data_IF_786772808792
#
_entry.id   IF_786772808792
#
_cell.length_a   1.000
_cell.length_b   1.000
_cell.length_c   1.000
_cell.angle_alpha   90.00
_cell.angle_beta   90.00
_cell.angle_gamma   90.00
#
_symmetry.space_group_name_H-M   'P 1'
#
loop_
_entity.id
_entity.type
_entity.pdbx_description
1 polymer ?
#
# COMPACT_ATOMS: atom_id res chain seq x y z
N UNK A 1 -65.05 -9.76 -19.72
CA UNK A 1 -64.64 -10.90 -18.39
C UNK A 1 -63.46 -11.75 -19.29
N UNK A 2 -63.50 -11.86 -20.51
CA UNK A 2 -62.09 -12.39 -21.26
C UNK A 2 -60.47 -11.60 -20.62
N UNK A 3 -60.40 -10.58 -20.23
CA UNK A 3 -59.20 -10.23 -19.91
C UNK A 3 -59.18 -10.39 -18.04
N UNK A 4 -59.91 -9.99 -17.45
CA UNK A 4 -59.55 -10.81 -16.20
C UNK A 4 -58.70 -12.11 -16.11
N UNK A 5 -59.24 -13.07 -16.39
CA UNK A 5 -58.72 -14.48 -16.26
C UNK A 5 -57.49 -13.91 -16.79
N UNK A 6 -56.93 -13.78 -17.94
CA UNK A 6 -55.54 -13.65 -18.49
C UNK A 6 -54.78 -12.64 -17.89
N UNK A 7 -55.07 -11.87 -16.82
CA UNK A 7 -54.04 -11.08 -15.58
C UNK A 7 -53.93 -11.90 -15.04
N UNK A 8 -54.75 -12.57 -14.14
CA UNK A 8 -54.80 -13.52 -12.93
C UNK A 8 -53.42 -14.83 -13.76
N UNK A 9 -53.83 -15.48 -15.26
CA UNK A 9 -52.82 -16.27 -15.28
C UNK A 9 -51.16 -15.77 -15.30
N UNK A 10 -51.64 -14.46 -15.64
CA UNK A 10 -49.88 -13.83 -15.99
C UNK A 10 -49.48 -13.68 -14.58
N UNK A 11 -49.89 -13.75 -13.42
CA UNK A 11 -49.69 -12.91 -11.98
C UNK A 11 -49.54 -14.57 -11.46
N UNK A 12 -50.23 -15.28 -11.57
CA UNK A 12 -49.79 -16.57 -11.08
C UNK A 12 -48.60 -17.18 -11.72
N UNK A 13 -48.45 -17.06 -13.00
CA UNK A 13 -47.11 -18.24 -13.62
C UNK A 13 -46.00 -16.88 -13.47
N UNK A 14 -45.83 -15.83 -13.07
CA UNK A 14 -45.25 -15.17 -12.72
C UNK A 14 -44.23 -15.27 -10.77
N UNK A 15 -45.92 -15.31 -10.00
CA UNK A 15 -45.11 -15.84 -8.78
C UNK A 15 -44.30 -17.45 -8.76
N UNK A 16 -45.27 -18.55 -9.62
CA UNK A 16 -44.83 -19.98 -9.53
C UNK A 16 -43.08 -19.33 -10.50
N UNK A 17 -43.06 -18.94 -11.39
CA UNK A 17 -41.41 -18.76 -11.69
C UNK A 17 -40.59 -18.17 -10.40
N UNK A 18 -41.05 -16.87 -9.93
CA UNK A 18 -40.06 -16.27 -8.78
C UNK A 18 -39.89 -17.20 -7.97
N UNK A 19 -40.78 -18.48 -7.46
CA UNK A 19 -40.52 -19.20 -6.31
C UNK A 19 -39.84 -20.23 -6.54
N UNK A 20 -39.66 -20.81 -7.95
CA UNK A 20 -38.87 -21.70 -8.50
C UNK A 20 -37.61 -21.26 -8.46
N UNK A 21 -37.22 -20.51 -8.69
CA UNK A 21 -35.90 -19.09 -9.10
C UNK A 21 -35.39 -18.93 -7.28
N UNK A 22 -36.13 -18.95 -5.98
CA UNK A 22 -35.39 -18.96 -5.16
C UNK A 22 -35.40 -20.24 -4.66
N UNK A 23 -36.07 -21.05 -4.91
CA UNK A 23 -35.69 -22.51 -4.63
C UNK A 23 -34.61 -23.02 -4.94
N UNK A 24 -34.26 -22.29 -6.42
CA UNK A 24 -32.92 -23.24 -6.97
C UNK A 24 -31.95 -22.69 -7.26
N UNK A 25 -31.32 -21.60 -6.14
CA UNK A 25 -30.39 -20.85 -5.93
C UNK A 25 -29.67 -21.67 -4.58
N UNK A 26 -28.66 -22.22 -5.04
CA UNK A 26 -27.70 -23.06 -3.94
C UNK A 26 -26.97 -22.25 -2.89
N UNK A 27 -27.91 -21.79 -1.73
CA UNK A 27 -27.30 -21.07 -0.66
C UNK A 27 -25.86 -21.51 -0.67
N UNK A 28 -24.90 -20.79 -0.97
CA UNK A 28 -23.36 -21.41 -0.69
C UNK A 28 -22.87 -21.38 0.62
N UNK A 29 -23.53 -21.90 1.27
CA UNK A 29 -23.08 -21.97 2.91
C UNK A 29 -21.87 -22.44 3.18
N UNK A 30 -20.98 -22.41 2.29
CA UNK A 30 -19.66 -23.14 2.79
C UNK A 30 -19.08 -21.83 3.35
N UNK A 31 -19.06 -21.91 4.51
CA UNK A 31 -18.13 -20.96 5.68
C UNK A 31 -16.75 -20.74 4.97
N UNK A 32 -16.19 -19.43 3.91
CA UNK A 32 -15.39 -19.26 4.06
C UNK A 32 -14.22 -19.40 5.10
N UNK A 33 -13.67 -20.60 5.10
CA UNK A 33 -12.79 -21.26 5.98
C UNK A 33 -11.65 -19.94 5.73
N UNK A 34 -11.31 -18.43 6.23
CA UNK A 34 -10.06 -18.06 6.63
C UNK A 34 -8.98 -18.64 7.09
N UNK A 35 -8.12 -18.77 6.23
CA UNK A 35 -6.47 -20.07 6.67
C UNK A 35 -6.18 -18.78 8.21
N UNK A 36 -6.20 -20.10 9.02
CA UNK A 36 -5.95 -19.74 10.56
C UNK A 36 -4.32 -19.53 10.25
N UNK A 37 -3.44 -18.64 9.37
CA UNK A 37 -2.63 -17.98 9.61
C UNK A 37 -2.62 -16.64 10.47
N UNK A 38 -2.86 -16.73 11.89
CA UNK A 38 -2.03 -15.98 12.32
C UNK A 38 -1.19 -15.14 11.92
N UNK A 39 -0.69 -14.18 10.62
CA UNK A 39 0.44 -13.53 10.58
C UNK A 39 0.77 -13.34 10.92
N UNK A 40 1.96 -13.86 11.19
CA UNK A 40 2.92 -12.85 12.56
C UNK A 40 3.04 -11.97 12.56
N UNK A 41 2.96 -10.36 13.34
CA UNK A 41 2.75 -9.22 13.42
C UNK A 41 4.39 -8.56 12.84
N UNK A 42 3.88 -7.76 12.00
CA UNK A 42 5.19 -6.93 11.10
C UNK A 42 5.95 -6.92 12.01
N UNK A 43 7.81 -7.34 11.73
CA UNK A 43 8.40 -7.34 12.31
C UNK A 43 9.20 -6.09 12.36
N UNK A 44 9.13 -5.86 10.58
CA UNK A 44 10.14 -4.41 10.26
C UNK A 44 11.53 -4.86 10.26
N UNK A 45 12.52 -4.43 10.71
CA UNK A 45 14.66 -4.22 10.83
C UNK A 45 14.67 -3.72 9.49
N UNK A 46 16.44 -4.33 9.72
CA UNK A 46 17.69 -3.40 8.96
C UNK A 46 17.36 -4.35 7.37
N UNK A 47 17.43 -3.13 6.28
CA UNK A 47 17.32 -3.59 5.35
C UNK A 47 18.41 -3.21 4.03
N UNK A 48 18.37 -3.65 3.25
CA UNK A 48 19.93 -3.20 2.06
C UNK A 48 19.26 -3.15 0.82
N UNK A 49 18.84 -2.02 0.22
CA UNK A 49 18.70 -1.51 -1.29
C UNK A 49 19.29 -1.07 -2.04
N UNK A 50 19.24 -0.83 -3.45
CA UNK A 50 19.75 -0.17 -4.45
C UNK A 50 18.83 1.04 -4.41
N UNK A 51 19.62 2.55 -4.52
CA UNK A 51 19.39 4.01 -4.85
C UNK A 51 20.24 4.52 -6.38
N UNK A 52 19.67 5.16 -6.95
CA UNK A 52 20.48 5.74 -8.06
C UNK A 52 21.44 6.74 -7.81
N UNK A 53 22.07 7.17 -6.04
CA UNK A 53 23.24 7.25 -5.31
C UNK A 53 23.89 6.43 -4.62
N UNK A 54 23.67 4.87 -4.93
CA UNK A 54 24.35 4.55 -4.66
C UNK A 54 23.24 3.20 -3.41
N UNK A 55 24.07 2.50 -2.75
CA UNK A 55 23.37 1.52 -1.55
C UNK A 55 23.17 2.25 -0.85
N UNK A 56 21.32 2.25 -0.49
CA UNK A 56 20.96 2.64 0.26
C UNK A 56 20.75 1.66 1.50
N UNK A 57 20.88 1.82 2.80
CA UNK A 57 20.73 0.86 4.46
C UNK A 57 20.05 1.43 5.23
N UNK A 58 19.15 0.68 5.37
CA UNK A 58 17.99 1.04 7.00
C UNK A 58 18.82 1.27 7.93
N UNK A 59 19.91 0.69 8.50
CA UNK A 59 21.39 0.91 9.18
C UNK A 59 21.92 2.21 9.60
N UNK A 60 22.04 2.75 8.07
CA UNK A 60 22.71 3.80 8.40
C UNK A 60 22.03 5.53 8.58
N UNK A 61 20.35 5.40 8.93
CA UNK A 61 19.60 6.03 9.21
C UNK A 61 19.22 6.24 10.59
N UNK A 62 20.03 5.42 11.45
CA UNK A 62 19.66 5.69 12.68
C UNK A 62 19.90 7.36 13.18
N UNK A 63 19.33 7.43 14.61
CA UNK A 63 18.96 8.87 14.94
C UNK A 63 17.92 9.70 13.89
N UNK A 64 17.45 8.99 13.03
CA UNK A 64 16.58 10.03 11.90
C UNK A 64 15.34 8.71 12.17
N UNK A 65 13.75 9.70 11.88
CA UNK A 65 12.92 8.79 11.92
C UNK A 65 12.31 8.40 10.00
N UNK A 66 12.36 7.51 10.04
CA UNK A 66 12.09 6.77 8.95
C UNK A 66 10.71 6.45 8.09
N UNK A 67 10.33 7.55 7.06
CA UNK A 67 8.72 7.04 6.51
C UNK A 67 8.87 6.49 5.37
N UNK A 68 8.33 5.18 4.95
CA UNK A 68 8.52 3.97 3.83
C UNK A 68 7.09 4.19 3.33
N UNK A 69 7.11 4.10 2.39
CA UNK A 69 6.12 3.53 1.54
C UNK A 69 6.17 2.50 0.44
N UNK A 70 5.46 1.63 0.29
CA UNK A 70 5.77 0.79 -0.92
C UNK A 70 4.81 0.70 -1.82
N UNK A 71 5.68 0.76 -3.20
CA UNK A 71 4.37 1.03 -4.30
C UNK A 71 5.43 0.59 -6.05
N UNK A 72 4.55 1.28 -6.86
CA UNK A 72 5.77 1.24 -8.28
C UNK A 72 5.50 2.25 -9.01
N UNK A 73 6.08 3.36 -10.15
CA UNK A 73 6.02 4.25 -10.71
C UNK A 73 4.79 4.36 -11.69
N UNK A 74 4.21 2.68 -12.17
CA UNK A 74 3.25 3.04 -13.25
C UNK A 74 2.31 2.39 -12.00
N UNK A 75 1.91 3.03 -11.01
CA UNK A 75 0.30 2.78 -10.10
C UNK A 75 -0.10 4.95 -10.50
N UNK A 76 -1.08 4.53 -10.61
CA UNK A 76 -1.66 6.00 -11.21
C UNK A 76 -2.35 6.62 -9.85
N UNK A 77 -2.74 5.78 -8.76
CA UNK A 77 -3.82 6.50 -7.87
C UNK A 77 -3.46 6.39 -6.40
N UNK A 78 -3.50 4.95 -5.69
CA UNK A 78 -2.74 4.97 -4.71
C UNK A 78 -1.76 5.62 -3.98
N UNK A 79 -0.42 5.62 -4.70
CA UNK A 79 0.78 5.70 -4.97
C UNK A 79 0.91 7.05 -4.51
N UNK A 80 0.72 7.80 -5.69
CA UNK A 80 0.54 9.87 -5.44
C UNK A 80 -0.04 10.05 -4.35
N UNK A 81 -0.94 9.52 -4.25
CA UNK A 81 -1.87 10.03 -3.15
C UNK A 81 -0.99 9.71 -1.91
N UNK A 82 -0.44 8.72 -1.35
CA UNK A 82 0.25 9.09 -0.53
C UNK A 82 1.27 9.31 0.15
N UNK A 83 1.64 9.24 -1.08
CA UNK A 83 3.21 10.10 -1.07
C UNK A 83 3.05 11.24 -1.02
N UNK A 84 2.17 11.83 -1.67
CA UNK A 84 1.95 13.54 -1.81
C UNK A 84 1.24 13.95 -0.44
N UNK A 85 0.31 12.90 0.58
CA UNK A 85 0.40 13.22 2.00
C UNK A 85 1.57 12.96 2.90
N UNK A 86 2.46 11.93 2.26
CA UNK A 86 3.94 12.21 3.15
C UNK A 86 4.60 13.64 2.87
N UNK A 87 5.05 14.12 1.66
CA UNK A 87 5.12 14.93 0.70
C UNK A 87 4.68 16.59 2.04
N UNK A 88 2.87 16.52 2.37
CA UNK A 88 3.17 17.63 3.13
C UNK A 88 3.09 17.59 4.19
N UNK A 89 3.17 16.00 5.09
CA UNK A 89 3.62 15.75 6.32
C UNK A 89 5.36 16.91 6.15
N UNK A 90 6.12 16.27 5.19
CA UNK A 90 7.58 17.03 5.15
C UNK A 90 7.39 18.45 4.80
N UNK A 91 6.71 18.99 4.10
CA UNK A 91 6.94 20.40 3.47
C UNK A 91 6.34 21.40 4.99
N UNK A 92 5.55 20.65 6.24
CA UNK A 92 5.26 20.91 7.05
C UNK A 92 6.54 21.45 8.45
N UNK A 93 7.43 20.69 7.65
CA UNK A 93 8.87 20.73 8.72
C UNK A 93 9.51 21.73 8.79
N UNK A 94 9.89 22.12 9.84
CA UNK A 94 11.27 22.90 9.66
C UNK A 94 13.01 22.01 9.03
N UNK A 95 13.58 23.28 8.64
CA UNK A 95 15.20 22.85 8.57
C UNK A 95 15.72 21.76 8.88
N UNK A 96 15.65 21.75 10.55
CA UNK A 96 16.28 21.18 11.71
C UNK A 96 15.56 19.80 11.54
N UNK A 97 14.07 19.63 11.91
CA UNK A 97 13.47 18.49 11.58
C UNK A 97 14.00 17.42 10.41
N UNK A 98 13.71 18.30 9.48
CA UNK A 98 13.78 17.32 7.75
C UNK A 98 15.50 17.00 7.85
N UNK A 99 16.66 17.54 8.54
CA UNK A 99 17.81 16.78 8.65
C UNK A 99 17.79 15.51 9.05
N UNK A 100 16.75 15.52 10.31
CA UNK A 100 16.40 13.49 10.91
C UNK A 100 15.07 13.23 10.46
N UNK A 101 14.92 13.32 9.37
CA UNK A 101 13.58 12.53 8.85
C UNK A 101 14.07 12.10 6.95
N UNK A 102 13.58 11.25 7.14
CA UNK A 102 14.09 9.91 6.02
C UNK A 102 12.86 9.35 4.95
N UNK A 103 12.09 10.24 3.77
CA UNK A 103 11.21 9.65 3.28
C UNK A 103 12.07 8.44 2.68
N UNK A 104 11.03 7.54 2.12
CA UNK A 104 11.72 6.35 1.46
C UNK A 104 10.50 5.70 0.75
N UNK A 105 10.72 5.66 -0.90
CA UNK A 105 9.83 4.88 -1.54
C UNK A 105 10.59 3.56 -2.13
N UNK A 106 9.77 2.86 -1.82
CA UNK A 106 9.98 1.31 -2.11
C UNK A 106 9.25 0.50 -3.21
N UNK A 107 10.52 0.64 -4.16
CA UNK A 107 9.74 0.00 -5.59
C UNK A 107 9.74 -1.58 -5.59
N UNK A 108 8.24 -1.93 -5.98
CA UNK A 108 7.63 -3.59 -5.55
C UNK A 108 7.67 -4.15 -6.87
N UNK A 109 8.37 -3.34 -7.99
CA UNK A 109 8.17 -3.21 -9.39
C UNK A 109 9.36 -3.46 -10.20
N UNK A 110 11.06 -3.93 -9.80
CA UNK A 110 12.16 -3.83 -10.02
C UNK A 110 12.42 -4.19 -11.44
N UNK A 111 11.26 -4.76 -12.08
CA UNK A 111 11.62 -5.04 -13.60
C UNK A 111 11.38 -4.11 -14.17
N UNK A 112 10.08 -3.37 -14.48
CA UNK A 112 10.03 -1.50 -14.78
C UNK A 112 11.20 -0.60 -14.19
N UNK A 113 10.76 -0.38 -12.88
CA UNK A 113 11.29 0.60 -12.30
C UNK A 113 12.74 0.98 -11.86
N UNK A 114 13.20 1.43 -12.71
CA UNK A 114 14.82 1.40 -12.54
C UNK A 114 15.15 2.89 -11.42
N UNK A 115 16.31 2.78 -11.02
CA UNK A 115 16.84 3.37 -10.23
C UNK A 115 16.54 5.06 -10.16
N UNK A 116 17.52 5.32 -11.81
CA UNK A 116 16.79 6.92 -12.21
C UNK A 116 15.53 7.16 -12.19
N UNK A 117 14.55 6.67 -12.72
CA UNK A 117 13.14 6.31 -12.47
C UNK A 117 12.81 6.81 -11.19
N UNK A 118 13.20 6.22 -10.10
CA UNK A 118 12.62 5.86 -8.95
C UNK A 118 13.35 7.28 -7.98
N UNK A 119 14.47 7.55 -7.98
CA UNK A 119 15.05 9.28 -7.96
C UNK A 119 13.89 10.20 -8.35
N UNK A 120 13.70 10.33 -9.51
CA UNK A 120 12.56 11.37 -9.94
C UNK A 120 11.86 11.42 -9.72
N UNK A 121 11.38 9.97 -9.59
CA UNK A 121 9.58 10.29 -9.08
C UNK A 121 9.41 10.22 -7.50
N UNK A 122 10.18 9.87 -6.85
CA UNK A 122 10.58 10.13 -5.45
C UNK A 122 10.74 11.47 -5.21
N UNK A 123 11.64 12.50 -6.02
CA UNK A 123 12.16 13.83 -5.44
C UNK A 123 10.67 14.36 -6.60
N UNK A 124 10.25 14.26 -7.27
CA UNK A 124 8.83 15.05 -7.28
C UNK A 124 7.72 15.35 -6.14
N UNK A 125 8.09 14.62 -5.39
CA UNK A 125 6.92 14.62 -4.31
C UNK A 125 7.75 15.64 -2.94
N UNK A 126 8.76 15.43 -2.78
CA UNK A 126 9.78 15.87 -1.64
C UNK A 126 11.19 15.95 -1.92
N UNK A 127 12.40 16.85 -1.72
CA UNK A 127 13.58 16.75 -1.89
C UNK A 127 14.59 15.41 -1.27
N UNK A 128 13.82 15.45 0.29
CA UNK A 128 14.43 14.88 0.79
C UNK A 128 13.78 13.06 0.24
N UNK A 129 12.94 12.78 -0.43
CA UNK A 129 13.07 11.80 -0.39
C UNK A 129 13.43 11.01 -1.44
N UNK A 130 13.79 9.63 -1.14
CA UNK A 130 14.61 8.95 -1.39
C UNK A 130 14.01 7.47 -2.28
N UNK A 131 14.13 7.20 -3.26
CA UNK A 131 13.37 6.13 -4.56
C UNK A 131 14.51 4.72 -4.49
N UNK A 132 14.25 3.21 -4.01
CA UNK A 132 14.79 2.30 -4.21
C UNK A 132 14.46 1.37 -4.54
N UNK A 133 14.88 0.25 -4.88
CA UNK A 133 14.44 -0.77 -5.24
C UNK A 133 15.67 -2.23 -4.99
N UNK A 134 15.40 -3.23 -5.34
CA UNK A 134 16.48 -4.37 -5.38
C UNK A 134 15.81 -6.01 -5.77
N UNK A 135 16.60 -6.86 -6.15
CA UNK A 135 15.98 -7.79 -6.87
C UNK A 135 14.84 -8.63 -6.51
N UNK A 136 13.74 -9.40 -7.11
CA UNK A 136 12.90 -9.79 -6.15
C UNK A 136 12.80 -10.67 -5.26
N UNK A 137 13.82 -11.05 -4.84
CA UNK A 137 13.82 -11.83 -3.86
C UNK A 137 13.75 -10.96 -2.73
N UNK A 138 14.85 -10.25 -2.44
CA UNK A 138 15.35 -9.02 -1.66
C UNK A 138 13.87 -8.23 -0.95
N UNK A 139 13.18 -7.77 -1.96
CA UNK A 139 11.90 -7.25 -2.31
C UNK A 139 10.72 -8.12 -1.29
N UNK A 140 10.94 -8.76 -1.95
CA UNK A 140 9.75 -10.07 -1.21
C UNK A 140 9.82 -10.08 0.17
N UNK A 141 11.67 -10.65 0.37
CA UNK A 141 11.55 -10.87 1.69
C UNK A 141 11.57 -9.67 2.99
N UNK A 142 11.42 -8.46 2.22
CA UNK A 142 11.36 -7.20 2.94
C UNK A 142 10.21 -7.03 3.11
N UNK A 143 9.30 -6.88 1.98
CA UNK A 143 7.89 -6.63 2.03
C UNK A 143 7.34 -7.78 2.93
N UNK A 144 7.81 -9.26 2.89
CA UNK A 144 7.05 -9.89 3.95
C UNK A 144 7.20 -9.43 5.93
N UNK A 145 8.22 -9.06 5.87
CA UNK A 145 8.69 -8.88 7.19
C UNK A 145 8.25 -7.33 7.88
N UNK A 146 7.71 -6.21 6.43
CA UNK A 146 7.11 -5.24 7.15
C UNK A 146 5.09 -5.20 6.78
N UNK A 147 5.13 -6.71 6.38
CA UNK A 147 3.50 -6.99 6.31
C UNK A 147 2.86 -6.83 5.02
N UNK A 148 4.09 -5.95 3.86
CA UNK A 148 3.42 -5.20 2.65
C UNK A 148 3.18 -6.34 1.73
N UNK A 149 1.99 -6.63 1.68
CA UNK A 149 1.86 -7.48 0.38
C UNK A 149 1.78 -6.98 -0.80
N UNK A 150 2.36 -7.61 -2.09
CA UNK A 150 2.49 -7.36 -3.77
C UNK A 150 1.97 -8.19 -4.50
N UNK A 151 1.19 -8.44 -5.32
CA UNK A 151 1.42 -9.04 -6.52
C UNK A 151 0.84 -8.85 -7.96
N UNK A 152 1.72 -9.56 -9.09
CA UNK A 152 1.39 -8.93 -10.47
C UNK A 152 -0.14 -9.63 -10.67
N UNK A 153 -1.32 -8.67 -11.54
CA UNK A 153 -2.35 -8.76 -11.51
C UNK A 153 -2.13 -8.40 -13.25
N UNK A 154 -2.74 -9.15 -14.05
CA UNK A 154 -3.02 -8.99 -15.59
C UNK A 154 -3.63 -7.93 -15.84
N UNK A 155 -3.88 -6.93 -16.99
CA UNK A 155 -4.13 -5.72 -16.93
C UNK A 155 -3.92 -4.84 -18.28
N UNK A 156 -4.94 -4.36 -18.67
CA UNK A 156 -4.92 -3.18 -19.93
C UNK A 156 -3.92 -2.14 -19.58
N UNK A 157 -2.95 -2.37 -18.91
CA UNK A 157 -2.24 -0.79 -18.76
C UNK A 157 -0.62 -0.90 -20.32
N UNK A 158 -0.42 0.24 -20.11
CA UNK A 158 0.33 0.80 -20.96
C UNK A 158 1.94 -0.08 -20.59
N UNK A 159 2.06 -0.97 -19.58
CA UNK A 159 3.15 -1.65 -19.30
C UNK A 159 2.64 -2.64 -18.88
N UNK A 160 1.61 -3.38 -19.42
CA UNK A 160 1.79 -5.10 -19.82
C UNK A 160 0.59 -5.63 -18.73
N UNK A 161 0.89 -5.03 -17.25
CA UNK A 161 0.11 -5.70 -16.00
C UNK A 161 0.28 -4.38 -14.70
N UNK A 162 -0.46 -5.13 -14.11
CA UNK A 162 -0.89 -3.71 -12.61
C UNK A 162 0.16 -4.76 -11.69
N UNK A 163 0.33 -3.99 -10.27
CA UNK A 163 0.64 -4.05 -9.12
C UNK A 163 -0.39 -4.33 -8.18
N UNK A 164 -1.47 -5.31 -7.97
CA UNK A 164 -1.72 -4.81 -6.32
C UNK A 164 -1.03 -4.84 -5.19
N UNK A 165 -1.27 -4.10 -4.33
CA UNK A 165 0.26 -4.04 -3.09
C UNK A 165 -1.29 -3.01 -1.83
N UNK A 166 -0.71 -3.21 -0.92
CA UNK A 166 -0.88 -2.66 0.56
C UNK A 166 -0.50 -1.11 0.28
N UNK A 167 -1.71 0.08 0.49
CA UNK A 167 -0.88 1.27 0.56
C UNK A 167 -0.73 1.66 1.91
N UNK A 168 0.03 0.93 2.62
CA UNK A 168 0.28 1.98 4.06
C UNK A 168 1.52 2.77 4.24
N UNK A 169 1.38 3.61 4.73
CA UNK A 169 2.40 4.45 5.38
C UNK A 169 3.01 3.21 6.57
N UNK A 170 4.68 3.05 6.75
CA UNK A 170 5.39 2.44 7.71
C UNK A 170 6.66 3.66 8.53
N UNK A 171 6.12 3.94 9.42
CA UNK A 171 7.20 5.01 10.50
C UNK A 171 7.89 4.21 11.07
N UNK A 172 9.37 4.17 10.89
CA UNK A 172 10.42 3.47 11.85
C UNK A 172 11.16 4.51 12.49
N UNK A 173 10.96 4.32 13.87
CA UNK A 173 11.51 5.50 14.95
C UNK A 173 13.02 5.26 14.79
N UNK A 174 13.46 6.17 15.33
CA UNK A 174 15.18 6.81 15.33
C UNK A 174 16.13 5.49 15.49
N UNK A 175 15.91 4.42 16.46
CA UNK A 175 16.58 2.87 17.14
C UNK A 175 16.29 2.13 15.90
N UNK A 176 15.78 2.48 14.84
CA UNK A 176 15.33 1.42 13.41
C UNK A 176 14.05 0.40 13.82
N UNK A 177 13.01 0.65 14.88
CA UNK A 177 12.58 -0.30 15.38
C UNK A 177 11.11 0.17 14.41
N UNK A 178 10.15 -0.59 13.76
CA UNK A 178 9.11 -0.53 13.43
C UNK A 178 8.22 -0.01 14.01
N UNK A 179 7.62 1.68 14.42
CA UNK A 179 7.07 1.81 15.46
C UNK A 179 5.35 1.57 15.05
N UNK A 180 5.08 2.57 13.66
CA UNK A 180 3.55 1.89 13.70
C UNK A 180 3.55 1.91 12.00
N UNK A 181 2.11 1.41 11.51
CA UNK A 181 1.51 0.87 10.43
C UNK A 181 0.18 2.08 9.95
N UNK A 182 0.73 2.98 9.00
CA UNK A 182 -0.85 4.33 8.59
C UNK A 182 -1.20 3.45 7.58
N UNK A 183 -2.77 3.67 8.00
CA UNK A 183 -3.40 2.57 6.51
C UNK A 183 -3.43 3.65 5.29
N UNK A 184 -4.00 3.33 3.98
CA UNK A 184 -4.15 4.60 2.83
C UNK A 184 -4.89 5.71 3.27
N UNK A 185 -4.38 6.91 2.85
CA UNK A 185 -4.64 7.95 2.79
C UNK A 185 -4.85 8.61 4.39
N UNK A 186 -3.56 8.30 5.14
CA UNK A 186 -3.35 8.67 6.86
C UNK A 186 -3.44 10.06 6.35
N UNK A 187 -3.85 10.41 7.41
CA UNK A 187 -3.68 12.59 7.12
C UNK A 187 -2.00 13.19 7.30
N UNK A 188 -1.63 14.12 6.46
CA UNK A 188 -0.25 14.43 6.37
C UNK A 188 -0.04 15.04 7.68
N UNK A 189 -0.95 15.66 8.70
CA UNK A 189 -1.01 16.12 9.94
C UNK A 189 -0.67 14.82 11.21
N UNK A 190 -1.26 13.96 11.05
CA UNK A 190 -0.93 12.26 11.59
C UNK A 190 0.27 12.25 11.52
N UNK A 191 0.99 11.48 9.77
CA UNK A 191 1.76 11.46 9.93
C UNK A 191 2.97 12.35 10.54
N UNK A 192 2.88 13.98 10.80
CA UNK A 192 3.63 14.81 11.11
C UNK A 192 3.88 14.81 12.21
N UNK A 193 2.57 14.63 13.23
CA UNK A 193 2.53 14.26 14.48
C UNK A 193 3.17 13.17 15.44
N UNK A 194 2.92 12.27 15.01
CA UNK A 194 3.82 11.23 15.02
C UNK A 194 5.53 11.34 14.95
N UNK A 195 5.76 12.06 13.27
CA UNK A 195 7.00 12.37 13.78
C UNK A 195 7.53 12.67 14.35
N UNK A 196 7.25 13.85 14.96
CA UNK A 196 7.75 15.18 15.92
C UNK A 196 7.35 14.44 17.29
N UNK A 197 6.59 13.17 17.54
CA UNK A 197 6.47 12.83 18.78
C UNK A 197 7.64 11.83 18.88
N UNK A 198 8.45 11.24 17.93
CA UNK A 198 9.57 10.48 17.88
C UNK A 198 10.96 11.00 18.15
N UNK A 199 10.88 12.44 17.27
CA UNK A 199 12.09 13.33 17.38
C UNK A 199 12.29 13.63 18.73
N UNK A 200 11.20 13.96 19.57
CA UNK A 200 11.14 14.59 21.03
C UNK A 200 11.58 13.52 21.76
N UNK A 201 11.50 12.19 21.65
CA UNK A 201 12.17 10.92 22.45
C UNK A 201 13.41 10.29 22.09
N UNK A 202 14.12 11.01 21.17
CA UNK A 202 15.12 10.73 20.40
C UNK A 202 16.41 11.27 21.16
#
# INVERSE_FOLDING_TARGET
>A
MKNLNTVIIVLVLGALLGWIISISMPASDKPIKLPNAVEAAPTGGDFSLTSADGPFRLQDQRGKVVMIYFGYTFCSDVCPTNLALMAQALNAMTDGELTQVQGLFVSVDPERDKVETLKKYAHHFHDTMQGVTGSPAEIAEIAKRYGAAYRKVEGESEGGYLVDHSSNTYIIAPDGSLHTILPHAAPAQEILNITRKLLAES
#
